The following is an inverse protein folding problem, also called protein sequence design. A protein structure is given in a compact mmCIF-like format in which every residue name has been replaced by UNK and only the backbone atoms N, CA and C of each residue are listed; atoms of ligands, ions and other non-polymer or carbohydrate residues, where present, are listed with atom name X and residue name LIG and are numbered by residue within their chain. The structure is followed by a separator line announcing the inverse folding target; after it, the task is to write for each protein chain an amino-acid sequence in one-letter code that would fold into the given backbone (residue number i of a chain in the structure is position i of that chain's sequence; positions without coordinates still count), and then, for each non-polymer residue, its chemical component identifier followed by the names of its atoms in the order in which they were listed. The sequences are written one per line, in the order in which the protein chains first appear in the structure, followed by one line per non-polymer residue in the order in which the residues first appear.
data_IF_222612518435
#
_entry.id   IF_222612518435
#
_cell.length_a   1.000
_cell.length_b   1.000
_cell.length_c   1.000
_cell.angle_alpha   90.00
_cell.angle_beta   90.00
_cell.angle_gamma   90.00
#
_symmetry.space_group_name_H-M   'P 1'
#
loop_
_entity.id
_entity.type
_entity.pdbx_description
1 polymer ?
#
# COMPACT_ATOMS: atom_id res chain seq x y z
N UNK A 1 -20.83 7.69 -22.47
CA UNK A 1 -20.15 6.23 -23.12
C UNK A 1 -20.27 4.69 -21.78
N UNK A 2 -20.74 4.03 -22.72
CA UNK A 2 -20.94 2.55 -21.60
C UNK A 2 -19.71 1.65 -21.46
N UNK A 3 -19.71 2.32 -20.32
CA UNK A 3 -18.04 1.90 -19.38
C UNK A 3 -18.23 -0.03 -19.19
N UNK A 4 -17.52 -0.89 -19.31
CA UNK A 4 -17.43 -2.10 -19.31
C UNK A 4 -16.99 -2.90 -17.91
N UNK A 5 -17.68 -3.38 -16.89
CA UNK A 5 -17.20 -3.92 -15.96
C UNK A 5 -16.56 -5.24 -16.03
N UNK A 6 -14.83 -5.12 -16.56
CA UNK A 6 -14.26 -6.04 -16.80
C UNK A 6 -13.49 -6.75 -15.55
N UNK A 7 -13.55 -7.56 -15.26
CA UNK A 7 -12.43 -8.75 -14.63
C UNK A 7 -11.23 -8.26 -15.42
N UNK A 8 -9.83 -7.73 -14.71
CA UNK A 8 -8.87 -6.92 -15.13
C UNK A 8 -7.84 -7.01 -13.99
N UNK A 9 -6.67 -7.02 -14.32
CA UNK A 9 -5.34 -7.71 -13.08
C UNK A 9 -5.40 -6.14 -12.60
N UNK A 10 -5.21 -5.80 -11.58
CA UNK A 10 -4.80 -4.62 -11.17
C UNK A 10 -4.12 -3.76 -11.44
N UNK A 11 -2.77 -3.98 -11.36
CA UNK A 11 -2.06 -3.76 -12.63
C UNK A 11 -2.01 -2.98 -13.74
N UNK A 12 -3.38 -3.49 -14.01
CA UNK A 12 -4.17 -2.66 -15.63
C UNK A 12 -5.35 -1.95 -15.33
N UNK A 13 -4.99 -1.47 -14.27
CA UNK A 13 -6.90 -0.74 -13.55
C UNK A 13 -6.44 0.58 -13.62
N UNK A 14 -6.86 1.48 -14.77
CA UNK A 14 -6.99 2.61 -15.19
C UNK A 14 -8.19 3.87 -14.50
N UNK A 15 -8.60 4.90 -14.57
CA UNK A 15 -9.30 5.51 -14.22
C UNK A 15 -11.28 5.07 -15.22
N UNK A 16 -11.15 3.87 -16.48
CA UNK A 16 -11.56 3.64 -16.34
C UNK A 16 -12.28 2.47 -15.90
N UNK A 17 -11.60 1.79 -15.00
CA UNK A 17 -12.36 0.61 -13.90
C UNK A 17 -12.65 1.55 -13.09
N UNK A 18 -11.95 2.59 -12.40
CA UNK A 18 -12.92 3.56 -11.11
C UNK A 18 -13.76 4.17 -11.45
N UNK A 19 -14.18 4.56 -12.80
CA UNK A 19 -15.34 5.05 -13.49
C UNK A 19 -16.41 4.02 -13.65
N UNK A 20 -15.94 2.92 -14.22
CA UNK A 20 -16.80 1.62 -14.45
C UNK A 20 -17.91 1.11 -12.62
N UNK A 21 -16.77 1.28 -11.93
CA UNK A 21 -17.26 0.73 -10.40
C UNK A 21 -17.67 1.67 -9.68
N UNK A 22 -17.57 3.10 -9.61
CA UNK A 22 -18.26 4.18 -9.76
C UNK A 22 -17.79 4.37 -8.14
N UNK A 23 -16.05 4.41 -8.21
CA UNK A 23 -15.17 4.67 -7.17
C UNK A 23 -14.72 5.98 -7.03
N UNK A 24 -14.93 6.94 -6.84
CA UNK A 24 -14.65 8.36 -6.20
C UNK A 24 -13.81 8.63 -5.44
N UNK A 25 -12.67 9.53 -5.69
CA UNK A 25 -12.18 9.80 -4.38
C UNK A 25 -12.11 11.58 -3.77
N UNK A 26 -12.02 11.39 -2.46
CA UNK A 26 -12.61 12.89 -1.33
C UNK A 26 -11.05 12.66 -0.89
N UNK A 27 -10.40 13.85 -1.40
CA UNK A 27 -9.30 14.46 -0.47
C UNK A 27 -9.78 14.39 1.14
N UNK A 28 -8.46 14.19 1.79
CA UNK A 28 -9.03 14.95 3.36
C UNK A 28 -7.76 15.08 4.25
N UNK A 29 -8.17 15.92 4.76
CA UNK A 29 -6.47 16.80 5.24
C UNK A 29 -6.32 15.29 6.62
N UNK A 30 -4.95 15.62 6.98
CA UNK A 30 -4.61 14.47 8.26
C UNK A 30 -5.55 14.25 9.71
N UNK A 31 -6.12 15.25 10.09
CA UNK A 31 -6.84 15.87 10.96
C UNK A 31 -8.45 15.08 10.85
N UNK A 32 -8.95 15.10 9.74
CA UNK A 32 -9.77 14.88 9.19
C UNK A 32 -10.30 13.13 9.28
N UNK A 33 -9.00 12.92 8.27
CA UNK A 33 -8.91 11.46 8.23
C UNK A 33 -8.64 10.41 9.64
N UNK A 34 -7.98 10.73 10.11
CA UNK A 34 -7.06 10.03 11.28
C UNK A 34 -8.18 10.72 12.74
N UNK A 35 -8.90 11.87 12.67
CA UNK A 35 -9.63 12.61 13.45
C UNK A 35 -8.85 13.61 14.49
N UNK A 36 -9.51 13.71 14.88
CA UNK A 36 -9.01 14.96 15.93
C UNK A 36 -7.86 15.06 17.20
N UNK A 37 -7.00 13.63 16.92
CA UNK A 37 -6.15 13.53 17.99
C UNK A 37 -4.35 13.83 17.27
N UNK A 38 -3.67 14.36 17.77
CA UNK A 38 -2.36 14.19 17.43
C UNK A 38 -1.50 12.66 17.30
N UNK A 39 -1.26 12.42 15.82
CA UNK A 39 -0.25 11.34 15.19
C UNK A 39 0.60 11.43 16.78
N UNK A 40 0.70 9.75 17.25
CA UNK A 40 2.11 9.54 17.84
C UNK A 40 3.18 10.12 16.96
N UNK A 41 3.95 10.73 18.05
CA UNK A 41 5.22 10.83 16.92
C UNK A 41 6.03 10.10 16.74
N UNK A 42 6.48 9.85 15.31
CA UNK A 42 7.38 8.49 15.34
C UNK A 42 9.02 8.83 16.29
N UNK A 43 9.05 7.27 16.53
CA UNK A 43 10.01 7.15 17.44
C UNK A 43 11.45 7.01 16.43
N UNK A 44 11.70 8.30 16.01
CA UNK A 44 13.20 7.94 14.95
C UNK A 44 14.04 8.93 15.38
N UNK A 45 15.44 8.15 15.13
CA UNK A 45 16.75 9.34 15.72
C UNK A 45 16.81 10.24 15.53
N UNK A 46 17.03 10.82 16.25
CA UNK A 46 17.04 12.88 15.87
C UNK A 46 18.48 12.79 14.96
N UNK A 47 19.41 12.13 14.55
CA UNK A 47 20.34 11.96 13.97
C UNK A 47 19.55 12.26 12.34
N UNK A 48 18.50 11.22 11.80
CA UNK A 48 17.71 11.45 11.24
C UNK A 48 17.24 12.56 10.65
N UNK A 49 17.00 13.49 11.79
CA UNK A 49 15.97 14.91 11.44
C UNK A 49 17.01 15.72 11.14
N UNK A 50 18.44 15.67 11.94
CA UNK A 50 19.32 16.93 12.12
C UNK A 50 20.32 16.91 11.06
N UNK A 51 20.63 15.49 10.66
CA UNK A 51 21.87 15.43 9.39
C UNK A 51 21.39 14.87 8.44
N UNK A 52 21.42 15.35 7.06
CA UNK A 52 20.61 15.30 5.81
C UNK A 52 21.79 14.59 4.89
N UNK A 53 23.03 14.22 5.26
CA UNK A 53 23.93 13.81 4.35
C UNK A 53 24.33 12.45 5.10
N UNK A 54 24.02 11.09 4.23
CA UNK A 54 24.59 9.98 5.15
C UNK A 54 26.21 9.97 5.35
N UNK A 55 27.08 10.41 4.61
CA UNK A 55 28.27 10.42 5.01
C UNK A 55 29.08 10.97 6.39
N UNK A 56 28.08 11.76 7.11
CA UNK A 56 28.32 12.93 8.11
C UNK A 56 27.40 12.13 8.91
N UNK A 57 27.20 11.00 9.37
CA UNK A 57 26.08 10.17 10.00
C UNK A 57 27.01 8.86 10.46
N UNK A 58 26.50 9.31 12.62
CA UNK A 58 27.46 8.02 13.07
C UNK A 58 26.86 6.85 13.40
N UNK A 59 25.58 6.92 13.19
CA UNK A 59 24.98 5.90 13.30
C UNK A 59 24.87 5.07 12.22
N UNK A 60 25.08 3.86 11.88
CA UNK A 60 25.48 3.50 10.25
C UNK A 60 23.74 2.95 9.82
N UNK A 61 22.93 2.13 10.30
CA UNK A 61 21.51 2.40 10.29
C UNK A 61 20.96 3.43 9.54
N UNK A 62 21.34 4.71 10.34
CA UNK A 62 20.48 5.51 9.41
C UNK A 62 20.93 6.30 8.28
N UNK A 63 22.70 6.13 8.07
CA UNK A 63 22.91 6.59 7.04
C UNK A 63 23.07 5.41 5.95
N UNK A 64 22.68 4.39 6.16
CA UNK A 64 21.91 3.18 5.24
C UNK A 64 20.46 3.63 4.46
N UNK A 65 19.53 4.11 5.65
CA UNK A 65 18.27 4.75 5.64
C UNK A 65 18.40 6.10 4.19
N UNK A 66 19.06 6.40 4.60
CA UNK A 66 19.25 8.07 3.59
C UNK A 66 19.61 7.91 2.44
N UNK A 67 20.94 6.97 2.32
CA UNK A 67 21.32 6.16 1.12
C UNK A 67 20.48 5.35 -0.21
N UNK A 68 19.28 4.69 0.73
CA UNK A 68 18.08 4.31 0.40
C UNK A 68 17.41 5.20 -0.69
N UNK A 69 16.99 6.18 0.34
CA UNK A 69 16.26 7.47 0.45
C UNK A 69 16.85 8.16 -0.67
N UNK A 70 18.10 8.32 -1.19
CA UNK A 70 18.80 8.97 -1.93
C UNK A 70 18.69 8.52 -3.24
N UNK A 71 18.99 7.33 -3.55
CA UNK A 71 18.49 6.09 -4.73
C UNK A 71 17.32 6.39 -4.93
N UNK A 72 16.32 6.50 -3.84
CA UNK A 72 14.54 6.62 -4.78
C UNK A 72 14.41 7.33 -5.14
N UNK A 73 14.98 8.52 -5.01
CA UNK A 73 15.26 9.97 -5.24
C UNK A 73 15.46 10.24 -7.01
N UNK A 74 16.61 9.86 -6.86
CA UNK A 74 17.83 10.15 -7.88
C UNK A 74 17.35 8.84 -8.71
N UNK A 75 16.32 7.94 -8.79
CA UNK A 75 16.34 6.55 -9.83
C UNK A 75 15.61 7.24 -10.83
N UNK A 76 16.49 8.00 -11.76
CA UNK A 76 16.30 7.31 -12.89
C UNK A 76 16.38 6.14 -13.91
N UNK A 77 17.14 4.85 -13.22
CA UNK A 77 17.50 4.20 -13.72
C UNK A 77 17.19 2.88 -13.09
N UNK A 78 16.28 2.91 -11.76
CA UNK A 78 16.42 1.16 -11.14
C UNK A 78 14.71 1.64 -10.13
N UNK A 79 13.97 0.79 -11.11
CA UNK A 79 12.79 0.20 -10.96
C UNK A 79 12.41 -0.34 -8.82
N UNK A 80 13.29 -0.80 -8.65
CA UNK A 80 13.47 -1.41 -7.18
C UNK A 80 13.38 -0.34 -6.12
N UNK A 81 14.37 1.06 -6.76
CA UNK A 81 14.36 1.52 -5.29
C UNK A 81 13.67 2.24 -4.44
N UNK A 82 12.18 2.22 -5.28
CA UNK A 82 11.41 3.09 -4.33
C UNK A 82 10.81 2.15 -3.50
N UNK A 83 10.43 0.30 -3.61
CA UNK A 83 10.55 -0.40 -2.84
C UNK A 83 11.68 -0.60 -1.94
N UNK A 84 12.77 -0.57 -1.98
CA UNK A 84 14.14 -0.92 -0.85
C UNK A 84 14.11 0.06 -0.04
N UNK A 85 13.96 1.19 -0.55
CA UNK A 85 13.84 2.43 0.57
C UNK A 85 12.36 2.02 1.42
N UNK A 86 11.18 2.03 1.07
CA UNK A 86 9.86 1.90 1.51
C UNK A 86 9.97 0.52 2.95
N UNK A 87 11.40 -0.46 2.23
CA UNK A 87 11.22 -1.73 2.91
C UNK A 87 12.41 -1.00 4.63
N UNK A 88 12.79 -0.47 4.07
CA UNK A 88 14.16 -0.49 5.10
C UNK A 88 13.49 1.16 5.91
N UNK A 89 12.90 1.77 5.37
CA UNK A 89 12.16 2.85 6.42
C UNK A 89 10.74 1.76 7.73
N UNK A 90 10.14 1.22 6.91
CA UNK A 90 9.01 0.46 7.37
C UNK A 90 10.22 -0.27 8.74
N UNK A 91 11.14 -0.86 8.03
CA UNK A 91 12.09 -1.68 9.37
C UNK A 91 12.32 -0.50 10.55
N UNK A 92 13.39 0.31 10.14
CA UNK A 92 13.55 1.40 10.68
C UNK A 92 12.59 2.52 12.12
N UNK A 93 11.24 2.05 11.40
CA UNK A 93 10.08 2.73 12.39
C UNK A 93 9.72 1.44 13.08
N UNK A 94 10.00 0.02 13.23
CA UNK A 94 9.87 -0.96 13.73
C UNK A 94 8.44 -1.07 13.46
N UNK A 95 7.87 -1.33 11.98
CA UNK A 95 6.91 -1.78 11.65
C UNK A 95 7.06 -3.35 12.08
N UNK A 96 8.16 -3.55 11.14
CA UNK A 96 8.82 -5.34 11.49
C UNK A 96 9.02 -5.64 12.83
N UNK A 97 8.10 -6.91 12.82
CA UNK A 97 7.80 -7.32 14.57
C UNK A 97 8.39 -9.04 14.86
N UNK A 98 8.25 -9.61 15.64
CA UNK A 98 7.92 -11.20 15.49
C UNK A 98 7.06 -11.99 14.64
N UNK A 99 5.88 -11.08 14.85
CA UNK A 99 4.68 -11.86 13.94
C UNK A 99 4.35 -10.78 12.70
N UNK A 100 4.72 -9.44 12.32
CA UNK A 100 4.80 -8.40 10.92
C UNK A 100 6.04 -8.83 10.11
N UNK A 101 5.88 -9.38 8.85
CA UNK A 101 6.41 -8.93 8.07
C UNK A 101 6.74 -7.93 7.25
N UNK A 102 7.45 -7.92 6.44
CA UNK A 102 7.89 -6.89 5.54
C UNK A 102 7.58 -7.68 4.10
N UNK A 103 6.49 -7.88 3.35
CA UNK A 103 6.72 -8.47 2.00
C UNK A 103 6.76 -7.74 0.67
N UNK A 104 7.51 -7.88 -0.25
CA UNK A 104 7.07 -7.43 -1.60
C UNK A 104 6.84 -8.75 -2.62
N UNK A 105 6.36 -8.56 -3.61
CA UNK A 105 5.83 -9.45 -5.05
C UNK A 105 4.70 -10.35 -4.32
N UNK A 106 3.90 -9.55 -3.37
CA UNK A 106 2.63 -10.27 -2.93
C UNK A 106 1.68 -10.23 -4.23
N UNK A 107 1.47 -11.65 -4.36
CA UNK A 107 0.55 -11.98 -5.73
C UNK A 107 -1.24 -12.21 -4.65
N UNK A 108 -2.02 -11.61 -5.27
CA UNK A 108 -3.41 -11.36 -4.43
C UNK A 108 -4.43 -11.57 -5.26
N UNK A 109 -5.63 -12.84 -5.54
CA UNK A 109 -6.62 -12.73 -6.26
C UNK A 109 -7.65 -11.82 -6.12
N UNK A 110 -7.76 -11.01 -7.27
CA UNK A 110 -8.75 -10.04 -7.53
C UNK A 110 -9.91 -10.37 -7.82
N UNK A 111 -10.28 -10.67 -6.93
CA UNK A 111 -12.15 -11.56 -7.24
C UNK A 111 -13.01 -9.91 -7.07
N UNK A 112 -13.63 -9.68 -8.38
CA UNK A 112 -14.26 -8.40 -9.18
C UNK A 112 -15.42 -9.19 -10.19
N UNK A 113 -16.31 -7.98 -9.87
CA UNK A 113 -17.71 -8.90 -10.80
C UNK A 113 -18.23 -10.60 -10.54
N UNK A 114 -18.15 -10.66 -9.06
CA UNK A 114 -18.34 -11.57 -8.95
C UNK A 114 -17.92 -13.13 -9.37
N UNK A 115 -17.12 -12.96 -9.74
CA UNK A 115 -16.09 -13.74 -10.63
C UNK A 115 -14.73 -14.38 -10.06
N UNK A 116 -14.10 -15.71 -9.43
CA UNK A 116 -13.51 -15.56 -9.31
C UNK A 116 -12.40 -15.98 -10.41
N UNK A 117 -11.89 -15.42 -11.12
CA UNK A 117 -10.83 -14.96 -12.41
C UNK A 117 -9.40 -15.15 -12.04
N UNK A 118 -8.84 -15.32 -13.09
CA UNK A 118 -6.88 -15.02 -13.55
C UNK A 118 -6.77 -13.65 -12.93
N UNK A 119 -8.00 -12.81 -12.57
CA UNK A 119 -7.27 -11.44 -12.42
C UNK A 119 -5.99 -11.22 -11.27
N UNK A 120 -5.34 -10.63 -11.43
CA UNK A 120 -4.61 -10.31 -9.64
C UNK A 120 -4.32 -8.77 -9.69
N UNK A 121 -3.71 -8.55 -8.20
CA UNK A 121 -3.24 -7.32 -7.74
C UNK A 121 -2.14 -7.61 -6.89
N UNK A 122 -1.08 -6.60 -6.91
CA UNK A 122 0.19 -6.47 -6.89
C UNK A 122 1.16 -5.34 -6.49
N UNK A 123 0.73 -5.54 -4.42
CA UNK A 123 1.44 -4.58 -3.77
C UNK A 123 2.82 -4.59 -3.98
N UNK A 124 3.14 -3.49 -4.03
CA UNK A 124 5.48 -3.47 -4.15
C UNK A 124 5.58 -4.17 -2.90
N UNK A 125 5.19 -3.02 -1.91
CA UNK A 125 5.56 -3.59 -0.31
C UNK A 125 4.18 -3.94 0.45
N UNK A 126 3.80 -4.59 1.52
CA UNK A 126 2.88 -4.91 1.91
C UNK A 126 3.56 -5.26 3.46
N UNK A 127 2.30 -4.97 4.45
CA UNK A 127 2.92 -5.94 5.69
C UNK A 127 2.12 -6.90 6.62
N UNK A 128 2.41 -8.03 6.26
CA UNK A 128 1.64 -9.14 6.72
C UNK A 128 1.71 -9.39 8.14
N UNK A 129 0.54 -9.16 9.09
CA UNK A 129 0.35 -9.62 10.21
C UNK A 129 0.38 -11.64 10.31
N UNK A 130 0.91 -11.99 10.89
CA UNK A 130 1.10 -13.46 10.56
C UNK A 130 0.20 -13.96 11.66
N UNK A 131 0.36 -13.26 12.77
CA UNK A 131 -1.07 -13.49 14.25
C UNK A 131 -2.03 -13.39 13.55
N UNK A 132 -2.87 -12.50 12.88
CA UNK A 132 -4.01 -12.52 12.67
C UNK A 132 -4.12 -13.23 10.76
N UNK A 133 -2.98 -13.21 10.23
CA UNK A 133 -3.01 -13.57 8.72
C UNK A 133 -3.29 -12.98 7.70
N UNK A 134 -3.12 -11.33 8.43
CA UNK A 134 -3.71 -9.89 7.60
C UNK A 134 -2.58 -9.47 7.05
N UNK A 135 -3.39 -8.77 6.04
CA UNK A 135 -2.08 -7.99 5.19
C UNK A 135 -2.51 -6.28 5.78
N UNK A 136 -2.14 -5.82 6.52
CA UNK A 136 -2.63 -4.30 7.12
C UNK A 136 -2.21 -2.94 6.40
N UNK A 137 -0.66 -2.97 5.41
CA UNK A 137 -0.50 -1.55 5.24
C UNK A 137 0.18 -2.52 3.67
N UNK A 138 -0.30 -1.51 2.86
CA UNK A 138 -0.36 -1.65 1.00
C UNK A 138 0.68 -0.11 0.52
N UNK A 139 1.69 -0.70 -0.31
CA UNK A 139 2.48 0.66 -0.69
C UNK A 139 2.50 0.21 -2.16
N UNK A 140 2.22 1.39 -2.65
CA UNK A 140 2.06 0.75 -4.25
C UNK A 140 3.01 2.37 -4.86
N UNK A 141 4.00 2.03 -5.55
CA UNK A 141 5.14 2.81 -5.80
C UNK A 141 4.44 3.31 -6.80
N UNK A 142 4.66 4.75 -7.40
CA UNK A 142 3.78 6.11 -7.81
C UNK A 142 5.06 5.61 -9.68
N UNK A 143 4.80 4.97 -10.32
CA UNK A 143 5.52 4.65 -11.94
C UNK A 143 5.26 5.90 -12.91
N UNK A 144 6.29 6.38 -12.38
CA UNK A 144 6.28 7.92 -13.63
C UNK A 144 6.11 7.08 -14.90
N UNK A 145 4.66 7.38 -15.63
CA UNK A 145 4.78 7.82 -16.99
C UNK A 145 5.41 7.09 -18.19
N UNK A 146 5.38 5.31 -17.95
CA UNK A 146 5.01 4.36 -19.42
C UNK A 146 4.08 4.79 -20.25
N UNK A 147 4.54 4.15 -21.71
CA UNK A 147 3.20 4.48 -22.56
C UNK A 147 1.99 4.58 -22.37
N UNK A 148 1.87 3.38 -21.15
CA UNK A 148 0.37 3.47 -20.46
C UNK A 148 0.35 4.42 -19.28
N UNK A 149 -0.32 5.60 -19.43
CA UNK A 149 -0.40 6.10 -18.22
C UNK A 149 -1.35 5.13 -17.40
N UNK A 150 -0.67 4.33 -16.60
CA UNK A 150 -1.41 3.67 -15.73
C UNK A 150 -1.30 4.39 -14.02
N UNK A 151 -2.44 5.64 -14.19
CA UNK A 151 -2.84 5.64 -12.69
C UNK A 151 -2.75 5.02 -11.49
N UNK A 152 -1.72 5.50 -10.49
CA UNK A 152 -1.09 4.30 -9.13
C UNK A 152 -2.15 4.60 -8.37
N UNK A 153 -3.70 5.78 -8.38
CA UNK A 153 -4.49 5.55 -7.46
C UNK A 153 -5.54 3.81 -7.68
N UNK A 154 -5.77 3.90 -9.48
CA UNK A 154 -6.18 2.86 -9.57
C UNK A 154 -5.70 1.37 -9.42
N UNK A 155 -4.64 0.90 -9.50
CA UNK A 155 -3.84 0.50 -8.61
C UNK A 155 -4.14 -0.35 -7.20
N UNK A 156 -3.43 0.65 -6.45
CA UNK A 156 -3.70 1.33 -5.09
C UNK A 156 -5.42 0.42 -4.73
N UNK A 157 -6.30 1.09 -5.63
CA UNK A 157 -7.32 0.45 -5.11
C UNK A 157 -7.97 -0.69 -5.57
N UNK A 158 -7.66 -1.51 -6.71
CA UNK A 158 -7.14 -2.71 -6.99
C UNK A 158 -6.81 -3.58 -5.66
N UNK A 159 -5.43 -3.37 -5.33
CA UNK A 159 -4.81 -3.80 -4.77
C UNK A 159 -5.57 -3.84 -2.94
N UNK A 160 -6.08 -3.02 -2.40
CA UNK A 160 -7.09 -3.06 -1.27
C UNK A 160 -7.85 -3.49 -1.52
N UNK A 161 -9.17 -3.43 -2.28
CA UNK A 161 -9.85 -4.87 -2.94
C UNK A 161 -9.81 -6.09 -2.78
N UNK A 162 -8.01 -6.34 -3.45
CA UNK A 162 -7.73 -8.02 -3.46
C UNK A 162 -7.61 -8.25 -1.91
N UNK A 163 -6.98 -7.15 -0.71
CA UNK A 163 -6.20 -7.24 0.07
C UNK A 163 -7.27 -7.59 1.14
N UNK A 164 -8.47 -7.14 1.31
CA UNK A 164 -9.60 -6.75 1.91
C UNK A 164 -10.18 -8.31 2.17
N UNK A 165 -10.81 -8.78 0.53
CA UNK A 165 -11.10 -9.82 0.30
C UNK A 165 -10.05 -11.17 0.79
N UNK A 166 -8.53 -10.78 0.40
CA UNK A 166 -8.30 -12.49 1.03
C UNK A 166 -7.66 -12.04 2.86
N UNK A 167 -7.94 -11.49 3.50
CA UNK A 167 -7.87 -11.20 4.72
C UNK A 167 -9.50 -11.37 5.25
N UNK A 168 -10.51 -11.31 4.11
CA UNK A 168 -11.84 -11.65 4.96
C UNK A 168 -11.66 -13.61 4.21
N UNK A 169 -11.20 -13.88 3.23
CA UNK A 169 -11.29 -15.12 3.30
C UNK A 169 -10.01 -16.28 4.44
N UNK A 170 -9.03 -15.31 4.95
CA UNK A 170 -8.55 -15.96 6.14
C UNK A 170 -9.25 -16.07 7.34
N UNK A 171 -9.78 -15.08 7.86
CA UNK A 171 -10.53 -14.92 8.74
C UNK A 171 -11.30 -15.85 8.81
N UNK A 172 -12.23 -16.11 7.27
CA UNK A 172 -13.25 -17.45 7.25
C UNK A 172 -12.62 -18.81 7.36
N UNK A 173 -11.33 -18.94 6.78
CA UNK A 173 -10.94 -20.38 7.21
C UNK A 173 -10.15 -20.29 8.59
N UNK A 174 -9.92 -19.53 9.50
CA UNK A 174 -9.65 -19.55 10.76
C UNK A 174 -10.83 -19.72 12.05
N UNK A 175 -12.19 -19.50 11.36
CA UNK A 175 -13.13 -19.20 12.10
C UNK A 175 -13.70 -18.07 12.50
N UNK A 176 -12.78 -16.79 12.31
CA UNK A 176 -13.11 -15.72 12.33
C UNK A 176 -14.62 -14.87 11.86
N UNK A 177 -15.08 -13.41 12.50
CA UNK A 177 -15.64 -13.37 11.96
C UNK A 177 -15.11 -12.56 10.89
N UNK A 178 -15.64 -12.18 10.04
CA UNK A 178 -15.48 -11.51 8.82
C UNK A 178 -15.41 -9.86 8.64
N UNK A 179 -14.56 -9.23 8.79
CA UNK A 179 -14.55 -7.47 8.31
C UNK A 179 -16.09 -7.08 7.33
N UNK A 180 -17.04 -6.84 7.78
CA UNK A 180 -18.12 -6.53 6.59
C UNK A 180 -17.65 -4.89 6.68
N UNK A 181 -18.08 -4.59 5.79
CA UNK A 181 -17.57 -3.01 5.18
C UNK A 181 -18.92 -2.00 6.36
N UNK A 182 -19.75 -2.50 6.68
CA UNK A 182 -20.99 -1.97 7.49
C UNK A 182 -20.40 -1.85 8.89
N UNK A 183 -19.48 -2.08 9.58
CA UNK A 183 -19.02 -1.35 11.12
C UNK A 183 -17.42 -1.63 11.16
N UNK A 184 -17.05 -0.24 10.71
CA UNK A 184 -16.44 0.82 10.64
C UNK A 184 -15.83 2.06 9.66
N UNK A 185 -16.23 2.65 9.64
CA UNK A 185 -16.17 3.69 8.54
C UNK A 185 -15.25 4.16 7.96
N UNK A 186 -14.52 4.00 6.92
CA UNK A 186 -14.42 4.57 5.70
C UNK A 186 -15.10 5.24 4.69
N UNK A 187 -15.45 6.57 4.42
CA UNK A 187 -16.76 6.83 3.95
C UNK A 187 -15.82 6.95 1.81
N UNK A 188 -16.70 5.90 1.57
CA UNK A 188 -16.68 5.77 0.03
C UNK A 188 -18.52 5.39 -0.39
N UNK A 189 -18.42 7.04 -0.29
CA UNK A 189 -19.80 7.41 -1.13
C UNK A 189 -20.21 6.62 -2.45
N UNK A 190 -20.95 4.96 -2.36
CA UNK A 190 -20.99 4.85 -3.73
C UNK A 190 -23.21 5.46 -4.01
N UNK A 191 -22.87 6.63 -4.98
CA UNK A 191 -23.49 7.04 -5.70
C UNK A 191 -24.14 6.56 -7.47
#
# INVERSE_FOLDING_TARGET
MDLVRMATSGCRWTDNELDAYNIDFTYQDAATFFGPGELPLPQVDNELLDTLDAGNMLIQTNAQLINYLDQAIDSGAHESAADDFAMALLQSLGYATHFRLICTRVVLPLNICGRSTSARANPNVCILDRAESDMICLIQENKPGGRDQIEPRAQLIAEAIAAFNYNNLKRTEMGQEITLLDKVYYKVRIT
#
